data_IF_050921898057
#
_entry.id   IF_050921898057
#
_cell.length_a   1.000
_cell.length_b   1.000
_cell.length_c   1.000
_cell.angle_alpha   90.00
_cell.angle_beta   90.00
_cell.angle_gamma   90.00
#
_symmetry.space_group_name_H-M   'P 1'
#
loop_
_entity.id
_entity.type
_entity.pdbx_description
1 polymer ?
#
# COMPACT_ATOMS: atom_id res chain seq x y z
N UNK A 1 -31.39 43.14 4.51
CA UNK A 1 -30.35 43.48 3.47
C UNK A 1 -30.36 42.14 2.35
N UNK A 2 -30.40 42.66 1.09
CA UNK A 2 -30.54 41.78 0.35
C UNK A 2 -29.02 41.37 -0.56
N UNK A 3 -28.34 40.22 -0.35
CA UNK A 3 -26.95 40.04 -1.30
C UNK A 3 -27.47 39.45 -2.57
N UNK A 4 -27.09 40.05 -3.43
CA UNK A 4 -27.18 39.75 -4.66
C UNK A 4 -25.89 38.28 -5.36
N UNK A 5 -26.33 37.62 -5.98
CA UNK A 5 -25.73 36.66 -6.60
C UNK A 5 -24.96 37.30 -7.72
N UNK A 6 -23.79 37.44 -8.23
CA UNK A 6 -23.48 37.69 -9.82
C UNK A 6 -23.12 36.44 -10.17
N UNK A 7 -23.94 35.67 -11.22
CA UNK A 7 -23.74 34.63 -12.11
C UNK A 7 -22.84 35.33 -13.18
N UNK A 8 -21.18 34.87 -13.64
CA UNK A 8 -21.05 34.56 -14.93
C UNK A 8 -20.99 33.89 -15.67
N UNK A 9 -21.61 33.80 -16.87
CA UNK A 9 -21.58 32.94 -17.87
C UNK A 9 -20.53 33.57 -18.61
N UNK A 10 -19.86 32.55 -19.12
CA UNK A 10 -18.35 32.62 -19.79
C UNK A 10 -19.17 31.51 -21.64
N UNK A 11 -19.02 32.41 -22.26
CA UNK A 11 -19.85 31.86 -24.12
C UNK A 11 -18.31 31.30 -24.38
N UNK A 12 -18.57 29.96 -24.68
CA UNK A 12 -17.23 29.31 -25.54
C UNK A 12 -17.83 29.45 -26.61
N UNK A 13 -16.44 30.37 -27.72
CA UNK A 13 -16.49 29.80 -29.38
C UNK A 13 -16.15 28.89 -29.74
N UNK A 14 -17.05 27.98 -30.74
CA UNK A 14 -16.36 26.35 -31.28
C UNK A 14 -15.76 27.30 -32.78
N UNK A 15 -14.74 26.96 -32.78
CA UNK A 15 -13.95 27.33 -34.30
C UNK A 15 -13.86 25.59 -35.24
N UNK A 16 -14.72 25.52 -36.10
CA UNK A 16 -15.41 24.35 -36.89
C UNK A 16 -13.87 24.09 -38.52
N UNK A 17 -12.65 23.65 -38.46
CA UNK A 17 -11.87 23.47 -39.32
C UNK A 17 -12.20 22.28 -40.41
N UNK A 18 -12.81 22.10 -41.21
CA UNK A 18 -13.28 21.27 -42.39
C UNK A 18 -11.47 21.02 -42.81
N UNK A 19 -11.12 19.59 -42.60
CA UNK A 19 -10.49 19.17 -43.58
C UNK A 19 -10.66 18.05 -44.50
N UNK A 20 -10.43 18.09 -45.76
CA UNK A 20 -11.14 17.57 -46.97
C UNK A 20 -10.19 16.06 -47.14
N UNK A 21 -11.10 14.87 -47.45
CA UNK A 21 -11.23 13.38 -48.14
C UNK A 21 -9.96 13.25 -48.73
N UNK A 22 -8.83 13.25 -49.43
CA UNK A 22 -8.37 12.04 -50.17
C UNK A 22 -8.31 11.20 -50.18
N UNK A 23 -9.28 10.40 -51.04
CA UNK A 23 -9.28 8.19 -51.39
C UNK A 23 -7.82 8.36 -52.42
N UNK A 24 -7.09 7.06 -51.54
CA UNK A 24 -6.36 6.46 -52.43
C UNK A 24 -6.88 4.96 -52.40
N UNK A 25 -6.66 4.50 -53.33
CA UNK A 25 -7.20 2.84 -53.34
C UNK A 25 -6.17 1.97 -52.73
N UNK A 26 -6.36 1.02 -52.30
CA UNK A 26 -4.94 0.01 -51.53
C UNK A 26 -4.39 -1.03 -52.84
N UNK A 27 -3.14 -0.69 -53.24
CA UNK A 27 -2.76 -1.94 -53.74
C UNK A 27 -2.66 -3.45 -52.96
N UNK A 28 -2.41 -4.27 -53.41
CA UNK A 28 -3.08 -5.59 -52.84
C UNK A 28 -1.24 -5.73 -52.86
N UNK A 29 -0.26 -6.14 -52.13
CA UNK A 29 1.00 -7.05 -51.72
C UNK A 29 0.98 -8.15 -51.25
N UNK A 30 0.81 -8.73 -52.08
CA UNK A 30 0.96 -10.73 -51.38
C UNK A 30 2.39 -10.73 -50.94
N UNK A 31 2.42 -10.58 -49.33
CA UNK A 31 3.30 -11.35 -48.54
C UNK A 31 3.48 -12.57 -47.92
N UNK A 32 4.59 -13.34 -48.51
CA UNK A 32 4.41 -14.31 -47.52
C UNK A 32 4.52 -14.70 -46.29
N UNK A 33 3.45 -15.86 -45.77
CA UNK A 33 3.50 -16.00 -44.29
C UNK A 33 5.08 -16.99 -43.84
N UNK A 34 6.00 -16.41 -43.35
CA UNK A 34 6.60 -16.50 -42.40
C UNK A 34 6.06 -17.32 -41.26
N UNK A 35 6.47 -18.84 -41.19
CA UNK A 35 5.74 -19.16 -39.69
C UNK A 35 6.77 -19.03 -38.68
N UNK A 36 5.98 -18.02 -37.48
CA UNK A 36 7.19 -17.70 -36.48
C UNK A 36 6.75 -18.82 -35.65
N UNK A 37 8.02 -19.47 -34.95
CA UNK A 37 8.26 -20.65 -34.23
C UNK A 37 7.66 -19.57 -32.69
N UNK A 38 6.82 -20.22 -31.98
CA UNK A 38 6.73 -20.26 -30.79
C UNK A 38 7.62 -19.81 -30.03
N UNK A 39 8.75 -18.86 -29.59
CA UNK A 39 9.56 -19.20 -28.32
C UNK A 39 8.29 -18.71 -27.12
N UNK A 40 8.18 -20.28 -26.61
CA UNK A 40 7.63 -20.18 -25.08
C UNK A 40 8.87 -18.99 -24.22
N UNK A 41 8.49 -18.24 -23.33
CA UNK A 41 9.36 -17.83 -22.48
C UNK A 41 9.90 -18.65 -21.31
N UNK A 42 10.81 -18.87 -21.38
CA UNK A 42 11.94 -19.66 -20.58
C UNK A 42 12.06 -18.71 -19.45
N UNK A 43 10.99 -18.83 -17.90
CA UNK A 43 11.30 -18.35 -17.28
C UNK A 43 12.29 -18.59 -16.23
N UNK A 44 13.41 -17.95 -16.46
CA UNK A 44 14.87 -18.02 -15.72
C UNK A 44 14.58 -17.85 -13.94
N UNK A 45 14.68 -19.17 -13.71
CA UNK A 45 14.58 -19.10 -12.45
C UNK A 45 16.18 -18.47 -11.43
N UNK A 46 15.19 -17.33 -11.16
CA UNK A 46 16.69 -16.82 -10.18
C UNK A 46 16.86 -17.85 -9.12
N UNK A 47 18.07 -18.00 -9.18
CA UNK A 47 18.40 -18.83 -7.86
C UNK A 47 18.89 -17.70 -6.43
N UNK A 48 17.89 -16.66 -6.53
CA UNK A 48 18.06 -15.58 -5.68
C UNK A 48 17.62 -16.21 -4.32
N UNK A 49 18.74 -15.97 -3.40
CA UNK A 49 18.31 -16.16 -1.68
C UNK A 49 17.37 -14.67 -1.44
N UNK A 50 16.38 -15.32 -0.55
CA UNK A 50 15.44 -14.74 -0.11
C UNK A 50 14.53 -15.32 0.86
N UNK A 51 12.96 -14.85 1.33
CA UNK A 51 11.91 -14.99 1.18
C UNK A 51 11.07 -14.55 0.15
N UNK A 52 10.17 -15.81 -0.12
CA UNK A 52 9.21 -15.72 -1.08
C UNK A 52 7.38 -16.25 -0.62
N UNK A 53 6.90 -15.43 -1.25
CA UNK A 53 5.11 -15.87 -1.13
C UNK A 53 5.02 -16.18 -2.29
N UNK A 54 4.20 -17.37 -2.62
CA UNK A 54 3.60 -17.97 -3.75
C UNK A 54 2.05 -17.91 -3.60
N UNK A 55 1.30 -17.15 -4.19
CA UNK A 55 0.05 -16.89 -3.75
C UNK A 55 -0.59 -17.99 -5.04
N UNK A 56 -1.58 -18.85 -4.80
CA UNK A 56 -2.32 -20.01 -5.94
C UNK A 56 -3.68 -19.02 -5.58
N UNK A 57 -3.94 -18.71 -6.75
CA UNK A 57 -4.84 -18.15 -6.96
C UNK A 57 -6.29 -18.83 -7.84
N UNK A 58 -7.15 -18.48 -8.17
CA UNK A 58 -8.01 -18.95 -9.28
C UNK A 58 -7.94 -18.84 -10.64
N UNK A 59 -7.10 -17.86 -10.70
CA UNK A 59 -6.14 -17.23 -11.92
C UNK A 59 -4.98 -17.67 -11.94
N UNK A 60 -4.24 -18.36 -11.62
CA UNK A 60 -3.00 -18.69 -11.66
C UNK A 60 -2.31 -18.63 -10.29
N UNK A 61 -0.60 -18.55 -10.25
CA UNK A 61 0.50 -18.45 -9.46
C UNK A 61 0.70 -17.16 -9.57
N UNK A 62 1.11 -16.07 -8.90
CA UNK A 62 1.83 -15.25 -8.20
C UNK A 62 3.08 -15.67 -7.45
N UNK A 63 4.35 -14.92 -7.64
CA UNK A 63 5.23 -15.18 -6.80
C UNK A 63 5.91 -13.73 -6.06
N UNK A 64 5.73 -13.51 -4.70
CA UNK A 64 6.49 -12.18 -4.68
C UNK A 64 7.66 -12.48 -3.89
N UNK A 65 8.66 -11.59 -3.46
CA UNK A 65 9.79 -11.54 -2.96
C UNK A 65 9.52 -10.44 -2.22
N UNK A 66 9.47 -11.17 -0.49
CA UNK A 66 9.09 -10.27 0.42
C UNK A 66 10.49 -9.72 1.04
N UNK A 67 10.68 -8.52 1.30
CA UNK A 67 11.18 -7.27 2.33
C UNK A 67 11.62 -7.25 3.84
N UNK A 68 12.13 -9.03 3.86
CA UNK A 68 11.99 -9.51 5.45
C UNK A 68 13.03 -8.85 6.35
N UNK A 69 14.16 -8.14 5.37
CA UNK A 69 15.71 -7.49 6.47
C UNK A 69 14.98 -6.10 6.63
N UNK A 70 14.56 -5.47 5.53
CA UNK A 70 14.11 -3.83 5.44
C UNK A 70 12.43 -3.70 6.09
N UNK A 71 11.36 -4.59 5.95
CA UNK A 71 10.54 -4.30 7.21
C UNK A 71 9.81 -5.50 7.80
N UNK A 72 11.05 -6.25 8.64
CA UNK A 72 10.98 -7.30 9.55
C UNK A 72 9.79 -7.38 10.30
N UNK A 73 8.82 -6.74 10.69
CA UNK A 73 7.79 -6.72 11.77
C UNK A 73 6.94 -7.42 10.54
N UNK A 74 6.63 -6.25 9.67
CA UNK A 74 5.32 -6.30 8.54
C UNK A 74 5.29 -7.96 7.71
N UNK A 75 6.72 -7.88 7.36
CA UNK A 75 7.02 -9.52 6.63
C UNK A 75 6.70 -10.59 7.84
N UNK A 76 6.98 -10.11 9.22
CA UNK A 76 6.47 -11.58 10.19
C UNK A 76 5.28 -11.79 10.33
N UNK A 77 4.80 -10.75 10.38
CA UNK A 77 3.12 -10.67 10.48
C UNK A 77 2.84 -11.64 9.51
N UNK A 78 2.98 -11.00 8.41
CA UNK A 78 2.25 -11.68 6.88
C UNK A 78 2.64 -13.44 6.92
N UNK A 79 3.77 -13.60 7.08
CA UNK A 79 4.38 -14.96 6.76
C UNK A 79 3.28 -15.62 8.17
N UNK A 80 3.99 -15.46 9.57
CA UNK A 80 2.95 -16.11 10.61
C UNK A 80 1.96 -16.33 10.49
N UNK A 81 0.91 -15.42 9.85
CA UNK A 81 -0.56 -15.46 9.06
C UNK A 81 -0.46 -16.62 8.32
N UNK A 82 0.48 -16.71 7.49
CA UNK A 82 0.14 -17.07 6.04
C UNK A 82 0.36 -18.36 6.01
N UNK A 83 1.47 -18.98 7.82
CA UNK A 83 1.59 -20.39 8.08
C UNK A 83 1.07 -20.83 9.05
N UNK A 84 -0.12 -20.15 9.53
CA UNK A 84 -1.14 -20.42 10.87
C UNK A 84 -0.48 -20.36 11.79
N UNK A 85 1.05 -19.80 12.23
CA UNK A 85 1.38 -19.71 13.52
C UNK A 85 1.57 -18.73 14.04
N UNK A 86 0.48 -17.62 14.14
CA UNK A 86 0.56 -16.71 14.57
C UNK A 86 0.09 -16.21 15.71
N UNK A 87 0.59 -16.38 16.95
CA UNK A 87 -0.17 -16.79 18.34
C UNK A 87 -1.29 -15.69 18.72
N UNK A 88 -0.86 -14.26 18.29
CA UNK A 88 -2.14 -13.13 18.07
C UNK A 88 -3.71 -13.19 17.99
N UNK A 89 -3.49 -14.25 16.88
CA UNK A 89 -5.21 -14.57 16.46
C UNK A 89 -5.82 -15.24 17.53
N UNK A 90 -6.81 -14.33 18.14
CA UNK A 90 -7.88 -14.66 19.19
C UNK A 90 -9.11 -15.52 18.17
N UNK A 91 -9.58 -15.34 17.27
CA UNK A 91 -10.88 -16.04 16.59
C UNK A 91 -10.13 -17.49 16.78
N UNK A 92 -10.73 -18.21 17.21
CA UNK A 92 -10.47 -20.01 17.45
C UNK A 92 -10.95 -20.49 15.98
N UNK A 93 -11.79 -20.06 15.31
CA UNK A 93 -12.34 -20.30 13.96
C UNK A 93 -11.07 -19.99 12.97
N UNK A 94 -10.08 -19.42 13.06
CA UNK A 94 -8.39 -18.79 12.48
C UNK A 94 -7.23 -19.28 12.74
N UNK A 95 -7.63 -19.23 14.54
CA UNK A 95 -5.89 -19.51 15.05
C UNK A 95 -5.62 -21.02 14.31
N UNK A 96 -4.42 -20.84 14.33
CA UNK A 96 -3.28 -22.30 13.90
C UNK A 96 -3.77 -22.60 12.74
N UNK A 97 -4.48 -21.95 11.54
CA UNK A 97 -4.59 -22.10 10.44
C UNK A 97 -3.85 -20.87 9.33
N UNK A 98 -3.74 -21.68 8.23
CA UNK A 98 -3.02 -20.56 7.51
C UNK A 98 -4.27 -19.68 6.96
N UNK A 99 -3.90 -18.46 6.95
CA UNK A 99 -5.22 -17.44 7.38
C UNK A 99 -5.48 -16.97 5.93
N UNK A 100 -4.69 -16.81 5.06
CA UNK A 100 -5.05 -16.76 3.54
C UNK A 100 -5.39 -17.51 3.29
N UNK A 101 -5.69 -19.04 3.62
CA UNK A 101 -6.33 -19.83 2.07
C UNK A 101 -8.00 -19.76 2.39
N UNK A 102 -7.96 -19.57 1.01
CA UNK A 102 -9.80 -19.45 0.52
C UNK A 102 -10.23 -18.09 0.89
N UNK A 103 -9.70 -16.78 1.05
CA UNK A 103 -9.93 -15.66 1.56
C UNK A 103 -9.39 -15.29 0.02
N UNK A 104 -10.69 -14.42 -0.56
CA UNK A 104 -10.94 -13.09 -1.91
C UNK A 104 -9.98 -12.03 -1.83
N UNK A 105 -9.79 -11.89 -3.11
CA UNK A 105 -9.44 -10.38 -3.46
C UNK A 105 -11.00 -9.15 -3.35
N UNK A 106 -11.59 -8.88 -2.12
CA UNK A 106 -12.72 -8.59 -2.17
C UNK A 106 -12.30 -7.09 -2.50
N UNK A 107 -11.64 -6.16 -3.32
CA UNK A 107 -11.63 -4.93 -3.74
C UNK A 107 -10.33 -5.22 -4.94
N UNK A 108 -10.87 -5.30 -6.19
CA UNK A 108 -9.88 -5.10 -7.44
C UNK A 108 -10.29 -3.62 -8.07
N UNK A 109 -9.44 -2.72 -8.52
CA UNK A 109 -9.42 -1.54 -9.26
C UNK A 109 -8.31 -1.56 -10.30
N UNK A 110 -9.19 -1.72 -11.27
CA UNK A 110 -8.54 -1.56 -12.97
C UNK A 110 -7.41 -0.66 -12.43
N UNK A 111 -5.71 -0.65 -13.65
CA UNK A 111 -5.22 0.62 -13.54
C UNK A 111 -5.13 0.98 -11.98
N UNK A 112 -4.99 0.32 -11.07
CA UNK A 112 -4.52 0.57 -10.09
C UNK A 112 -4.21 -0.40 -8.72
N UNK A 113 -4.56 -1.40 -8.20
CA UNK A 113 -4.36 -2.48 -7.49
C UNK A 113 -5.11 -3.62 -7.04
N UNK A 114 -4.84 -4.63 -6.32
CA UNK A 114 -5.71 -5.63 -6.41
C UNK A 114 -5.58 -6.08 -4.90
N UNK A 115 -6.94 -5.80 -3.67
CA UNK A 115 -6.43 -5.72 -2.47
C UNK A 115 -7.07 -7.36 -1.66
N UNK A 116 -6.87 -7.98 -0.84
CA UNK A 116 -7.28 -8.81 -0.17
C UNK A 116 -6.41 -9.11 1.38
N UNK A 117 -6.82 -10.00 1.87
CA UNK A 117 -6.09 -11.05 3.41
C UNK A 117 -7.15 -10.05 4.24
N UNK A 118 -8.56 -9.82 3.56
CA UNK A 118 -9.90 -9.41 4.80
C UNK A 118 -10.75 -10.94 5.01
N UNK A 119 -10.87 -11.55 6.20
CA UNK A 119 -12.01 -12.89 6.92
C UNK A 119 -12.80 -12.57 6.36
N UNK A 120 -13.77 -11.32 6.35
CA UNK A 120 -14.95 -10.81 6.18
C UNK A 120 -14.95 -10.81 4.33
N UNK A 121 -13.92 -10.51 3.77
CA UNK A 121 -14.51 -10.69 2.66
C UNK A 121 -14.99 -9.11 1.76
N UNK A 122 -15.44 -8.37 2.50
CA UNK A 122 -15.87 -6.84 2.44
C UNK A 122 -15.13 -6.20 2.80
N UNK A 123 -13.70 -5.95 3.16
CA UNK A 123 -12.68 -4.59 3.77
C UNK A 123 -13.02 -4.49 4.86
N UNK A 124 -13.75 -4.53 5.71
CA UNK A 124 -13.63 -4.76 7.66
C UNK A 124 -13.41 -5.28 8.11
N UNK A 125 -12.75 -6.30 7.65
CA UNK A 125 -12.38 -7.43 8.79
C UNK A 125 -10.39 -7.19 8.95
N UNK A 126 -10.05 -8.30 9.51
CA UNK A 126 -8.56 -8.47 9.47
C UNK A 126 -8.01 -9.43 11.04
N UNK A 127 -6.79 -9.40 11.11
CA UNK A 127 -6.20 -10.35 12.10
C UNK A 127 -6.72 -10.06 13.79
N UNK A 128 -7.52 -9.05 13.70
CA UNK A 128 -7.80 -8.57 15.38
C UNK A 128 -6.91 -7.91 16.22
N UNK A 129 -5.74 -7.40 15.39
CA UNK A 129 -4.96 -6.41 16.17
C UNK A 129 -4.43 -5.65 14.43
N UNK A 130 -3.98 -4.18 15.63
CA UNK A 130 -3.40 -3.75 14.55
C UNK A 130 -1.66 -3.56 15.04
N UNK A 131 -1.21 -3.35 13.81
CA UNK A 131 0.34 -3.29 14.38
C UNK A 131 0.83 -2.11 13.78
N UNK A 132 2.44 -1.27 13.98
CA UNK A 132 3.41 -0.34 13.54
C UNK A 132 3.47 -0.09 12.16
N UNK A 133 3.56 1.27 11.50
CA UNK A 133 4.23 1.22 9.99
C UNK A 133 5.30 0.72 9.78
N UNK A 134 5.94 0.12 8.94
CA UNK A 134 7.54 0.09 8.92
C UNK A 134 7.60 0.64 7.06
N UNK A 135 8.14 1.62 7.19
CA UNK A 135 8.90 2.79 6.08
C UNK A 135 10.67 2.69 5.72
N UNK A 136 10.86 1.89 5.08
CA UNK A 136 11.86 1.96 4.50
C UNK A 136 12.04 2.70 3.15
N UNK A 137 13.03 3.78 3.36
CA UNK A 137 13.18 4.70 2.35
C UNK A 137 13.62 4.75 0.93
N UNK A 138 14.50 2.97 0.49
CA UNK A 138 14.35 2.60 -0.43
C UNK A 138 13.26 1.96 -0.84
N UNK A 139 12.22 1.37 -0.18
CA UNK A 139 11.25 0.92 -0.68
C UNK A 139 9.84 1.98 -1.01
N UNK A 140 9.64 1.72 -2.48
CA UNK A 140 8.26 2.59 -3.17
C UNK A 140 7.46 2.20 -3.43
N UNK A 141 6.79 2.51 -3.74
CA UNK A 141 5.30 2.43 -4.96
C UNK A 141 5.40 3.11 -6.24
N UNK A 142 6.77 1.99 -6.93
CA UNK A 142 7.49 3.13 -7.97
C UNK A 142 7.62 2.41 -9.28
N UNK A 143 6.37 1.03 -9.15
CA UNK A 143 6.49 0.23 -10.13
C UNK A 143 5.26 -0.72 -10.26
N UNK A 144 4.54 -1.45 -10.79
CA UNK A 144 3.63 -2.53 -11.09
C UNK A 144 4.23 -3.65 -10.01
N UNK A 145 3.27 -4.23 -9.49
CA UNK A 145 3.57 -5.29 -8.82
C UNK A 145 4.05 -5.32 -7.27
N UNK A 146 4.18 -4.17 -6.71
CA UNK A 146 4.60 -4.05 -5.16
C UNK A 146 3.64 -4.26 -4.18
N UNK A 147 3.63 -4.71 -3.51
CA UNK A 147 3.01 -6.03 -2.30
C UNK A 147 3.03 -4.74 -0.99
N UNK A 148 2.15 -4.25 -0.69
CA UNK A 148 2.09 -3.19 0.26
C UNK A 148 0.73 -3.50 1.51
N UNK A 149 0.87 -2.93 2.72
CA UNK A 149 -0.05 -3.05 3.81
C UNK A 149 -1.58 -2.37 3.12
N UNK A 150 -2.19 -2.85 3.30
CA UNK A 150 -3.60 -2.07 3.32
C UNK A 150 -3.98 -1.41 4.94
N UNK A 151 -4.19 -0.54 5.08
CA UNK A 151 -4.57 0.43 6.37
C UNK A 151 -5.62 1.48 6.37
N UNK A 152 -5.75 1.63 7.44
CA UNK A 152 -7.04 2.82 7.61
C UNK A 152 -6.47 3.91 8.78
N UNK A 153 -4.74 4.54 8.12
CA UNK A 153 -4.12 5.04 8.88
C UNK A 153 -3.12 4.95 9.24
N UNK A 154 -2.08 5.69 9.92
CA UNK A 154 -0.92 5.48 11.01
C UNK A 154 -1.35 3.87 12.03
N UNK A 155 -0.39 3.06 12.12
CA UNK A 155 -0.42 2.18 13.23
C UNK A 155 -1.46 1.12 12.88
N UNK A 156 -2.40 1.62 12.03
CA UNK A 156 -3.86 0.29 11.98
C UNK A 156 -3.64 -0.72 10.66
N UNK A 157 -1.93 -1.25 10.13
CA UNK A 157 -1.73 -2.22 9.66
C UNK A 157 -2.39 -3.54 10.42
N UNK A 158 -3.20 -4.57 9.85
CA UNK A 158 -3.76 -5.98 9.95
C UNK A 158 -3.07 -6.63 8.92
N UNK A 159 -4.17 -7.68 8.45
CA UNK A 159 -4.13 -8.75 7.87
C UNK A 159 -3.99 -8.56 6.11
N UNK A 160 -5.03 -6.90 5.89
CA UNK A 160 -5.24 -6.85 4.70
C UNK A 160 -3.97 -6.38 3.61
N UNK A 161 -3.93 -6.49 2.72
CA UNK A 161 -2.37 -6.45 1.69
C UNK A 161 -3.33 -5.78 -0.18
N UNK A 162 -2.40 -5.10 -0.45
CA UNK A 162 -2.35 -4.88 -1.54
C UNK A 162 -1.60 -5.28 -2.32
N UNK A 163 -1.58 -5.66 -4.13
CA UNK A 163 -0.69 -5.55 -4.90
C UNK A 163 -0.86 -4.52 -5.75
N UNK A 164 0.34 -3.92 -6.77
CA UNK A 164 0.03 -2.53 -7.29
C UNK A 164 -0.44 -2.87 -8.92
N UNK A 165 -1.20 -2.50 -9.74
CA UNK A 165 -1.07 -2.57 -11.48
C UNK A 165 -0.13 -1.92 -11.87
N UNK A 166 0.02 -0.29 -10.85
CA UNK A 166 1.14 0.70 -11.68
C UNK A 166 2.19 1.04 -10.38
N UNK A 167 2.71 2.01 -11.04
CA UNK A 167 3.35 3.22 -10.18
C UNK A 167 2.31 3.63 -9.43
N UNK A 168 2.15 4.00 -8.01
CA UNK A 168 1.59 4.56 -6.88
C UNK A 168 1.86 5.66 -5.65
N UNK A 169 2.73 6.64 -6.37
CA UNK A 169 4.00 7.54 -5.33
C UNK A 169 3.11 8.14 -4.67
N UNK A 170 2.16 8.77 -4.48
CA UNK A 170 1.15 8.62 -3.44
C UNK A 170 0.83 8.35 -2.24
N UNK A 171 1.05 7.25 -2.29
CA UNK A 171 0.75 5.92 -1.04
C UNK A 171 2.37 5.68 -0.19
N UNK A 172 3.26 6.47 -0.38
CA UNK A 172 4.75 6.22 -0.17
C UNK A 172 4.39 7.17 1.19
N UNK A 173 5.28 5.90 2.03
CA UNK A 173 5.39 6.76 3.73
C UNK A 173 3.85 7.05 4.33
N UNK A 174 2.92 6.32 3.60
CA UNK A 174 1.48 5.72 4.19
C UNK A 174 1.11 4.38 3.99
N UNK A 175 1.68 3.49 3.98
CA UNK A 175 1.53 2.34 3.40
C UNK A 175 3.05 1.42 3.42
N UNK A 176 3.21 0.40 4.36
CA UNK A 176 4.46 0.13 4.54
C UNK A 176 4.36 -1.15 3.06
N UNK A 177 5.45 -1.13 2.13
CA UNK A 177 5.83 -1.90 1.09
C UNK A 177 6.50 -2.59 1.85
N UNK A 178 6.31 -4.15 1.56
CA UNK A 178 6.64 -5.22 2.22
C UNK A 178 7.32 -6.68 1.29
N UNK A 179 7.10 -6.27 0.05
CA UNK A 179 7.73 -6.99 -1.43
C UNK A 179 7.28 -6.60 -2.33
N UNK A 180 7.45 -7.13 -3.61
CA UNK A 180 7.36 -7.15 -4.68
C UNK A 180 7.24 -8.57 -5.60
N UNK A 181 6.33 -8.24 -6.66
CA UNK A 181 6.40 -9.48 -7.45
C UNK A 181 7.13 -9.71 -8.51
N UNK A 182 8.10 -11.19 -8.18
CA UNK A 182 9.20 -11.71 -9.19
C UNK A 182 8.54 -12.35 -10.60
N UNK A 183 7.32 -12.86 -10.66
CA UNK A 183 6.52 -13.99 -11.58
C UNK A 183 4.83 -13.14 -11.30
N UNK A 184 4.51 -13.29 -12.11
CA UNK A 184 2.56 -13.94 -12.37
C UNK A 184 2.55 -12.12 -12.23
N UNK A 185 2.81 -11.31 -12.92
CA UNK A 185 2.45 -10.00 -12.81
C UNK A 185 0.70 -9.87 -14.15
N UNK A 186 0.83 -11.24 -15.12
CA UNK A 186 -0.01 -11.30 -15.94
C UNK A 186 -1.17 -11.82 -15.62
N UNK A 187 -1.06 -12.41 -14.02
CA UNK A 187 -2.18 -13.10 -12.96
C UNK A 187 -2.29 -12.21 -12.48
N UNK A 188 -1.92 -11.36 -11.88
CA UNK A 188 -2.09 -10.18 -10.97
C UNK A 188 -3.15 -9.35 -11.83
N UNK A 189 -2.85 -8.81 -12.85
CA UNK A 189 -3.61 -8.24 -13.99
C UNK A 189 -4.91 -9.13 -14.37
N UNK A 190 -4.80 -10.06 -14.39
CA UNK A 190 -6.36 -11.18 -14.71
C UNK A 190 -7.13 -10.99 -13.32
N UNK A 191 -6.53 -11.21 -12.64
CA UNK A 191 -7.49 -11.08 -10.92
C UNK A 191 -8.61 -10.00 -11.13
N UNK A 192 -9.86 -10.68 -10.91
CA UNK A 192 -10.88 -10.05 -10.73
C UNK A 192 -11.89 -9.97 -9.29
N UNK A 193 -12.77 -8.74 -8.72
CA UNK A 193 -13.06 -8.80 -7.08
C UNK A 193 -13.53 -9.90 -7.17
N UNK A 194 -13.84 -10.51 -6.21
CA UNK A 194 -14.27 -11.96 -5.40
C UNK A 194 -13.16 -12.82 -5.93
N UNK A 195 -12.21 -13.20 -7.32
CA UNK A 195 -11.48 -13.93 -7.25
C UNK A 195 -10.71 -14.86 -5.81
N UNK A 196 -10.61 -15.94 -6.01
CA UNK A 196 -9.99 -17.02 -4.52
C UNK A 196 -8.62 -16.55 -4.31
N UNK A 197 -8.27 -16.60 -2.98
CA UNK A 197 -6.31 -16.83 -2.86
C UNK A 197 -6.96 -18.76 -2.39
N UNK A 198 -6.68 -19.31 -3.14
CA UNK A 198 -6.72 -20.87 -3.11
C UNK A 198 -5.93 -21.26 -1.76
N UNK A 199 -4.75 -20.58 -1.86
CA UNK A 199 -3.53 -20.92 -1.00
C UNK A 199 -2.14 -19.97 -1.12
N UNK A 200 -1.61 -19.40 0.12
CA UNK A 200 -0.19 -18.45 0.06
C UNK A 200 0.80 -19.44 1.07
N UNK A 201 1.79 -20.03 0.03
CA UNK A 201 3.03 -20.95 0.57
C UNK A 201 4.00 -20.21 0.49
N UNK A 202 4.78 -20.06 2.04
CA UNK A 202 6.24 -19.37 1.94
C UNK A 202 7.06 -20.18 1.67
N UNK A 203 8.05 -19.78 0.94
CA UNK A 203 9.38 -20.27 0.20
C UNK A 203 10.54 -19.38 0.95
N UNK A 204 11.87 -20.05 1.46
CA UNK A 204 12.75 -19.73 2.40
C UNK A 204 14.03 -20.50 1.09
N UNK A 205 14.87 -19.76 0.64
CA UNK A 205 15.91 -19.70 0.23
C UNK A 205 17.32 -18.90 0.38
N UNK A 206 18.30 -19.58 0.93
CA UNK A 206 19.76 -19.35 1.62
C UNK A 206 19.38 -19.87 2.55
N UNK A 207 20.77 -19.68 3.71
CA UNK A 207 20.41 -20.03 5.29
C UNK A 207 20.01 -18.63 6.10
N UNK A 208 19.74 -17.55 5.54
CA UNK A 208 19.59 -15.96 6.34
C UNK A 208 17.83 -16.34 6.48
N UNK A 209 17.32 -16.67 4.95
CA UNK A 209 16.48 -16.49 4.73
C UNK A 209 15.47 -17.66 5.78
N UNK A 210 16.00 -18.59 5.91
CA UNK A 210 15.87 -19.79 6.59
C UNK A 210 16.26 -19.78 8.43
N UNK A 211 16.37 -19.19 9.03
CA UNK A 211 16.80 -18.28 10.21
C UNK A 211 15.71 -17.42 10.95
N UNK A 212 15.12 -16.82 9.56
CA UNK A 212 14.21 -15.83 9.97
C UNK A 212 12.79 -16.77 10.50
N UNK A 213 12.64 -16.56 11.68
CA UNK A 213 11.45 -16.93 12.68
C UNK A 213 10.51 -15.98 12.60
N UNK A 214 9.82 -16.13 11.60
CA UNK A 214 8.23 -15.03 11.53
C UNK A 214 7.18 -14.70 12.92
N UNK A 215 7.39 -15.99 13.48
CA UNK A 215 6.14 -16.72 14.95
C UNK A 215 6.97 -15.44 15.86
N UNK A 216 8.02 -16.08 15.93
CA UNK A 216 8.92 -14.91 17.25
C UNK A 216 9.03 -14.27 17.17
N UNK A 217 9.65 -13.59 15.88
CA UNK A 217 10.20 -11.94 15.62
C UNK A 217 8.24 -11.07 16.04
N UNK A 218 7.43 -11.79 15.67
CA UNK A 218 6.13 -10.88 15.73
C UNK A 218 5.54 -10.67 17.21
N UNK A 219 5.55 -12.08 17.91
CA UNK A 219 5.03 -12.23 19.07
C UNK A 219 6.13 -11.53 20.48
N UNK A 220 7.18 -11.23 20.05
CA UNK A 220 8.01 -10.64 20.40
C UNK A 220 7.76 -8.91 20.16
N UNK A 221 7.49 -8.69 19.13
CA UNK A 221 7.37 -7.10 18.90
C UNK A 221 6.07 -6.82 19.31
N UNK A 222 5.08 -7.94 19.20
CA UNK A 222 3.47 -7.48 20.34
C UNK A 222 3.63 -7.53 21.95
N UNK A 223 4.49 -8.11 21.99
CA UNK A 223 4.72 -8.36 23.61
C UNK A 223 5.41 -6.85 24.00
N UNK A 224 6.31 -6.86 23.22
CA UNK A 224 7.16 -4.86 23.33
C UNK A 224 6.13 -3.66 23.47
N UNK A 225 5.35 -3.73 22.41
CA UNK A 225 4.32 -2.96 21.93
C UNK A 225 3.86 -1.68 22.92
N UNK A 226 3.21 -2.44 24.03
CA UNK A 226 2.73 -1.74 25.18
C UNK A 226 3.49 -0.39 25.53
N UNK A 227 4.63 -0.31 25.69
CA UNK A 227 5.72 -0.01 26.59
C UNK A 227 6.08 0.97 24.72
N UNK A 228 6.39 0.56 24.18
CA UNK A 228 7.10 1.18 22.86
C UNK A 228 5.56 2.27 22.81
N UNK A 229 4.74 1.87 22.55
CA UNK A 229 3.25 3.21 22.17
C UNK A 229 3.07 4.31 23.65
N UNK A 230 3.72 3.54 24.73
CA UNK A 230 3.78 4.42 26.17
C UNK A 230 4.89 5.68 26.11
N UNK A 231 5.92 5.20 25.70
CA UNK A 231 7.29 5.80 25.44
C UNK A 231 7.05 7.10 24.26
N UNK A 232 6.46 6.32 23.33
CA UNK A 232 5.80 7.22 21.94
C UNK A 232 5.00 8.56 22.36
N UNK A 233 3.88 8.44 23.41
CA UNK A 233 2.98 9.34 23.27
C UNK A 233 3.31 10.01 24.42
N UNK A 234 4.56 9.71 25.55
CA UNK A 234 5.60 10.87 26.42
C UNK A 234 6.27 11.68 25.68
N UNK A 235 6.28 10.90 24.52
CA UNK A 235 7.76 11.84 23.50
C UNK A 235 7.08 13.10 22.85
N UNK A 236 5.64 12.63 22.20
CA UNK A 236 5.14 13.05 21.47
C UNK A 236 4.42 14.25 22.46
N UNK A 237 3.43 13.89 23.44
CA UNK A 237 3.31 15.21 24.27
C UNK A 237 4.46 15.90 24.90
N UNK A 238 5.91 15.49 25.53
CA UNK A 238 6.59 16.80 25.25
C UNK A 238 6.83 17.27 24.47
N UNK A 239 7.01 16.98 23.16
CA UNK A 239 7.44 17.86 22.13
C UNK A 239 6.34 19.19 21.36
N UNK A 240 5.27 18.53 22.21
CA UNK A 240 3.99 19.56 21.75
C UNK A 240 3.88 20.68 22.63
N UNK A 241 4.11 20.54 24.13
CA UNK A 241 4.19 21.04 25.38
C UNK A 241 5.39 22.18 24.33
N UNK A 242 6.51 21.87 24.32
CA UNK A 242 7.31 22.65 24.00
C UNK A 242 7.16 23.78 22.52
N UNK A 243 6.51 22.91 21.82
CA UNK A 243 5.74 23.58 20.96
C UNK A 243 4.65 25.13 21.05
N UNK A 244 3.89 24.37 22.01
CA UNK A 244 3.28 25.47 22.28
C UNK A 244 3.54 26.38 23.09
N UNK A 245 4.51 26.66 24.63
CA UNK A 245 5.55 27.12 24.96
C UNK A 245 6.22 27.74 24.26
N UNK A 246 6.44 27.57 23.19
CA UNK A 246 6.89 28.64 21.95
C UNK A 246 6.48 29.45 21.21
N UNK A 247 5.30 28.81 20.67
CA UNK A 247 4.15 29.61 20.31
C UNK A 247 3.51 30.85 21.35
N UNK A 248 3.07 30.61 22.45
CA UNK A 248 3.00 31.24 23.35
C UNK A 248 3.86 32.73 24.29
N UNK A 249 5.09 32.20 23.65
CA UNK A 249 6.63 33.09 24.12
C UNK A 249 6.45 34.47 22.59
N UNK A 250 6.38 33.36 20.90
CA UNK A 250 5.92 34.41 20.37
C UNK A 250 4.89 35.36 20.17
N UNK A 251 3.54 34.28 20.48
CA UNK A 251 2.46 35.41 20.56
C UNK A 251 2.28 36.77 21.74
N UNK A 252 3.14 36.53 23.24
CA UNK A 252 3.70 37.84 23.41
C UNK A 252 4.51 38.40 23.29
N UNK A 253 5.64 37.80 22.68
CA UNK A 253 6.61 39.00 22.23
C UNK A 253 5.51 40.16 20.93
N UNK A 254 5.27 39.25 19.91
CA UNK A 254 4.24 40.06 19.23
C UNK A 254 3.46 41.14 20.05
N UNK A 255 2.44 40.64 20.95
CA UNK A 255 1.18 41.32 21.68
C UNK A 255 2.50 43.03 22.51
N UNK A 256 3.56 42.59 23.13
CA UNK A 256 4.21 43.61 23.63
C UNK A 256 4.90 44.55 22.55
N UNK A 257 5.43 44.00 21.35
CA UNK A 257 5.98 44.79 20.38
C UNK A 257 4.83 45.70 19.50
N UNK A 258 3.63 45.24 19.19
CA UNK A 258 2.43 45.74 18.81
C UNK A 258 1.48 46.89 19.65
N UNK A 259 1.00 46.32 21.12
CA UNK A 259 -0.19 46.76 21.74
C UNK A 259 0.05 48.51 22.07
N UNK A 260 1.20 49.17 21.68
CA UNK A 260 1.54 50.65 22.17
C UNK A 260 0.90 51.14 20.85
N UNK A 261 0.69 50.71 20.20
CA UNK A 261 0.73 50.96 18.64
C UNK A 261 -0.77 50.88 18.37
N UNK A 262 -1.51 49.53 18.41
CA UNK A 262 -2.83 49.56 18.62
C UNK A 262 -3.80 50.26 19.48
N UNK A 263 -3.10 51.12 20.73
CA UNK A 263 -4.03 51.90 22.18
C UNK A 263 -3.57 53.07 21.00
N UNK A 264 -2.38 53.31 20.70
CA UNK A 264 -2.11 55.12 19.60
C UNK A 264 -3.40 55.18 19.05
N UNK A 265 -3.61 54.15 17.95
CA UNK A 265 -5.07 54.22 17.16
C UNK A 265 -6.00 54.62 17.01
N UNK A 266 -6.34 53.52 18.57
CA UNK A 266 -7.66 53.74 19.02
C UNK A 266 -8.18 55.29 20.22
N UNK A 267 -7.09 55.49 20.55
CA UNK A 267 -7.15 57.08 20.92
C UNK A 267 -7.38 58.49 19.88
N UNK A 268 -7.64 58.10 18.95
CA UNK A 268 -7.37 58.89 17.63
C UNK A 268 -8.79 58.54 16.54
N UNK A 269 -9.10 57.94 17.21
CA UNK A 269 -10.90 57.90 16.31
C UNK A 269 -11.91 58.21 17.44
#
# INVERSE_FOLDING_TARGET
MKLKFNVFFVVALSVSSLFAQTTKKPVASKSKVTTSKTVKPVAKATDENGIFAEFNTSKGKITVQLEYVKTPITVANFISLAEGTNSEIKDEKLKGKPFYDGLKFHRVIENFMIQGGDPNGNGSGGSGYAFKDEFDPTLKHDKPGILSMANSGPKTNSSQFFITHKDTPWLDGKHSVFGHVTSGMDVVNAIKQDDLINSVKIVRKGDDAKKFDAAKIFSQYMAGRADEDKKEAELQAEVKRKQDEQAAKEKAEYAAKYAPTIAAKAKNL
#
